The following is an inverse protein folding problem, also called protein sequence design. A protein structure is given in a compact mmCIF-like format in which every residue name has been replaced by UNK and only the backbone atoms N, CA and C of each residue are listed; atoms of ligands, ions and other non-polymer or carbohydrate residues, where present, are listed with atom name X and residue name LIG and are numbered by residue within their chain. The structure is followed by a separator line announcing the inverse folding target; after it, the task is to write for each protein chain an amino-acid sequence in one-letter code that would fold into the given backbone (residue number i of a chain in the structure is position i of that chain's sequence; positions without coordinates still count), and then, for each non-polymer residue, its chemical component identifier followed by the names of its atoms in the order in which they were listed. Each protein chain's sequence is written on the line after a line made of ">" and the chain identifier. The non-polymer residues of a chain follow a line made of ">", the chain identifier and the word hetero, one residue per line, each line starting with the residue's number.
data_IF_794623889140
#
_entry.id   IF_794623889140
#
_cell.length_a   1.000
_cell.length_b   1.000
_cell.length_c   1.000
_cell.angle_alpha   90.00
_cell.angle_beta   90.00
_cell.angle_gamma   90.00
#
_symmetry.space_group_name_H-M   'P 1'
#
loop_
_entity.id
_entity.type
_entity.pdbx_description
1 polymer ?
#
# COMPACT_ATOMS: atom_id res chain seq x y z
N UNK A 1 23.19 -3.91 -15.51
CA UNK A 1 23.68 -3.54 -16.92
C UNK A 1 23.01 -3.86 -18.04
N UNK A 2 22.29 -3.25 -18.80
CA UNK A 2 20.97 -3.48 -19.53
C UNK A 2 21.91 -3.88 -20.80
N UNK A 3 21.90 -5.05 -21.48
CA UNK A 3 21.96 -5.14 -23.17
C UNK A 3 20.55 -5.33 -23.71
N UNK A 4 20.51 -4.43 -24.92
CA UNK A 4 19.78 -4.12 -26.04
C UNK A 4 20.48 -4.23 -27.43
N UNK A 5 20.44 -5.78 -27.74
CA UNK A 5 20.58 -6.11 -28.89
C UNK A 5 19.17 -5.44 -29.77
N UNK A 6 20.00 -4.26 -30.75
CA UNK A 6 18.89 -4.10 -31.85
C UNK A 6 19.41 -4.44 -32.95
N UNK A 7 18.76 -5.75 -33.65
CA UNK A 7 19.35 -6.42 -35.17
C UNK A 7 18.53 -5.85 -36.24
N UNK A 8 19.00 -5.02 -36.66
CA UNK A 8 18.71 -3.80 -37.91
C UNK A 8 18.49 -5.03 -39.36
N UNK A 9 17.66 -5.20 -39.95
CA UNK A 9 17.49 -6.01 -41.04
C UNK A 9 17.03 -5.06 -42.44
N UNK A 10 18.04 -5.08 -43.10
CA UNK A 10 17.67 -4.15 -44.52
C UNK A 10 16.93 -4.30 -45.07
N UNK A 11 15.40 -3.98 -45.70
CA UNK A 11 15.24 -3.69 -46.59
C UNK A 11 14.46 -2.50 -47.16
N UNK A 12 14.51 -2.85 -48.17
CA UNK A 12 14.18 -1.19 -49.34
C UNK A 12 12.45 -1.64 -49.62
N UNK A 13 11.78 -0.47 -48.93
CA UNK A 13 10.69 -0.46 -49.12
C UNK A 13 9.94 0.91 -48.18
N UNK A 14 9.47 1.80 -48.88
CA UNK A 14 8.85 3.24 -48.58
C UNK A 14 7.31 3.17 -47.46
N UNK A 15 7.58 2.20 -46.27
CA UNK A 15 7.00 2.08 -45.21
C UNK A 15 7.65 2.77 -43.80
N UNK A 16 7.55 4.22 -43.50
CA UNK A 16 7.62 5.24 -42.26
C UNK A 16 7.04 4.19 -41.35
N UNK A 17 8.26 2.89 -40.87
CA UNK A 17 7.78 2.41 -39.53
C UNK A 17 8.59 3.32 -38.07
N UNK A 18 7.79 3.93 -37.65
CA UNK A 18 7.70 5.09 -36.44
C UNK A 18 8.27 3.78 -35.74
N UNK A 19 9.19 3.65 -35.58
CA UNK A 19 9.78 2.80 -33.74
C UNK A 19 9.78 3.75 -33.00
N UNK A 20 8.28 3.35 -32.25
CA UNK A 20 8.17 4.36 -30.70
C UNK A 20 8.80 3.73 -30.00
N UNK A 21 10.20 4.09 -29.63
CA UNK A 21 10.35 4.23 -28.28
C UNK A 21 9.84 3.98 -27.40
N UNK A 22 9.20 3.69 -26.20
CA UNK A 22 7.98 3.84 -25.31
C UNK A 22 9.18 3.26 -24.16
N UNK A 23 9.57 4.48 -24.28
CA UNK A 23 10.47 4.81 -22.80
C UNK A 23 9.15 4.50 -21.75
N UNK A 24 9.24 3.58 -21.02
CA UNK A 24 7.78 3.71 -19.89
C UNK A 24 8.95 4.54 -18.87
N UNK A 25 8.95 5.56 -18.67
CA UNK A 25 9.29 6.73 -17.35
C UNK A 25 7.81 5.82 -16.27
N UNK A 26 8.62 4.92 -15.54
CA UNK A 26 8.52 4.29 -14.87
C UNK A 26 7.14 4.59 -13.43
N UNK A 27 6.09 4.66 -13.45
CA UNK A 27 5.08 5.08 -13.07
C UNK A 27 5.90 4.72 -11.18
N UNK A 28 5.57 5.73 -10.59
CA UNK A 28 5.39 5.30 -8.93
C UNK A 28 4.01 5.73 -8.17
N UNK A 29 3.95 4.47 -7.79
CA UNK A 29 2.45 4.43 -7.46
C UNK A 29 1.98 5.05 -6.03
N UNK A 30 1.11 5.91 -5.86
CA UNK A 30 0.76 6.72 -4.50
C UNK A 30 -0.68 6.41 -4.60
N UNK A 31 -0.75 6.39 -3.08
CA UNK A 31 -2.17 6.00 -2.30
C UNK A 31 -2.39 6.67 -1.05
N UNK A 32 -3.77 7.21 -0.66
CA UNK A 32 -3.86 7.69 0.76
C UNK A 32 -4.97 7.08 0.77
N UNK A 33 -5.09 6.58 2.22
CA UNK A 33 -5.95 6.29 3.25
C UNK A 33 -6.73 7.71 4.14
N UNK A 34 -7.77 7.96 3.84
CA UNK A 34 -8.02 8.96 5.02
C UNK A 34 -8.41 7.63 6.33
N UNK A 35 -8.58 8.73 7.73
CA UNK A 35 -8.44 7.32 9.03
C UNK A 35 -9.97 8.67 9.50
N UNK A 36 -10.88 8.22 9.71
CA UNK A 36 -11.92 8.35 10.35
C UNK A 36 -11.96 7.74 11.97
N UNK A 37 -12.76 7.67 12.72
CA UNK A 37 -12.77 7.14 14.06
C UNK A 37 -14.47 7.25 14.24
N UNK A 38 -14.87 6.11 14.80
CA UNK A 38 -16.45 6.44 15.49
C UNK A 38 -17.41 7.30 15.68
N UNK A 39 -18.04 7.53 15.77
CA UNK A 39 -18.75 9.12 16.30
C UNK A 39 -18.39 9.38 17.68
N UNK A 40 -17.86 10.33 17.57
CA UNK A 40 -17.77 10.74 19.09
C UNK A 40 -16.35 10.46 19.64
N UNK A 41 -15.80 10.00 18.92
CA UNK A 41 -14.07 9.41 19.22
C UNK A 41 -13.54 10.73 19.38
N UNK A 42 -13.64 11.41 18.44
CA UNK A 42 -12.38 12.54 17.87
C UNK A 42 -11.47 11.89 17.17
N UNK A 43 -11.08 10.36 16.77
CA UNK A 43 -10.32 9.95 16.26
C UNK A 43 -10.09 10.28 14.79
N UNK A 44 -8.95 11.30 13.99
CA UNK A 44 -8.73 11.25 12.44
C UNK A 44 -7.51 11.40 12.32
N UNK A 45 -6.99 10.84 11.15
CA UNK A 45 -5.91 10.64 10.11
C UNK A 45 -5.77 10.45 8.95
N UNK A 46 -4.87 10.18 8.35
CA UNK A 46 -4.52 9.70 6.89
C UNK A 46 -3.09 8.06 7.01
N UNK A 47 -2.81 7.79 6.69
CA UNK A 47 -1.88 6.67 5.76
C UNK A 47 -1.81 7.33 4.23
N UNK A 48 -0.54 7.65 4.18
CA UNK A 48 0.12 7.53 2.69
C UNK A 48 0.93 6.33 2.32
N UNK A 49 0.58 6.20 0.92
CA UNK A 49 1.64 5.01 0.88
C UNK A 49 2.46 5.71 -0.60
N UNK A 50 3.41 5.08 -0.85
CA UNK A 50 4.91 5.63 -1.50
C UNK A 50 5.49 4.17 -2.48
N UNK A 51 5.58 4.15 -3.81
CA UNK A 51 6.04 2.95 -4.27
C UNK A 51 7.77 3.53 -3.67
N UNK A 52 8.58 2.43 -3.39
CA UNK A 52 9.76 2.97 -2.74
C UNK A 52 10.87 2.30 -3.52
N UNK A 53 10.30 1.04 -3.88
CA UNK A 53 11.88 0.26 -4.89
C UNK A 53 10.75 -0.40 -6.15
N UNK A 54 11.54 -0.66 -7.04
CA UNK A 54 11.13 -1.11 -8.65
C UNK A 54 11.56 -2.45 -8.42
N UNK A 55 10.97 -3.70 -8.52
CA UNK A 55 11.65 -5.00 -8.50
C UNK A 55 10.69 -5.92 -8.60
N UNK A 56 10.97 -6.98 -8.47
CA UNK A 56 10.38 -7.92 -8.58
C UNK A 56 10.01 -8.33 -7.37
N UNK A 57 10.08 -7.75 -6.13
CA UNK A 57 9.87 -7.66 -4.60
C UNK A 57 9.41 -6.29 -4.85
N UNK A 58 8.27 -5.51 -5.10
CA UNK A 58 8.49 -3.76 -4.90
C UNK A 58 8.09 -3.86 -3.41
N UNK A 59 8.59 -2.71 -2.99
CA UNK A 59 8.46 -2.37 -1.34
C UNK A 59 7.56 -0.89 -1.82
N UNK A 60 6.89 -0.68 -0.22
CA UNK A 60 6.17 0.73 -0.29
C UNK A 60 6.29 1.40 1.36
N UNK A 61 6.46 2.16 1.72
CA UNK A 61 6.84 3.63 2.61
C UNK A 61 5.63 3.99 3.07
N UNK A 62 5.13 3.65 4.15
CA UNK A 62 4.19 3.62 5.01
C UNK A 62 3.88 5.09 5.93
N UNK A 63 3.78 6.37 5.43
CA UNK A 63 3.72 7.49 6.26
C UNK A 63 2.36 7.44 7.15
N UNK A 64 1.81 7.46 7.92
CA UNK A 64 0.57 7.11 9.00
C UNK A 64 0.73 8.44 10.12
N UNK A 65 -0.66 9.45 10.04
CA UNK A 65 -0.36 10.43 11.22
C UNK A 65 -1.95 9.84 11.47
N UNK A 66 -2.26 9.90 12.89
CA UNK A 66 -3.69 9.52 13.91
C UNK A 66 -3.55 10.54 14.61
N UNK A 67 -4.36 11.31 15.20
CA UNK A 67 -4.92 11.52 16.20
C UNK A 67 -6.16 11.82 17.08
N UNK A 68 -6.34 12.19 18.44
CA UNK A 68 -7.63 11.74 19.12
C UNK A 68 -7.65 10.18 19.42
N UNK A 69 -6.22 10.01 19.85
CA UNK A 69 -5.57 8.35 20.46
C UNK A 69 -6.23 8.98 22.04
N UNK A 70 -6.06 7.64 22.97
CA UNK A 70 -5.80 8.06 24.34
C UNK A 70 -4.14 8.33 24.34
N UNK A 71 -3.39 9.24 25.51
CA UNK A 71 -2.28 9.51 25.38
C UNK A 71 -1.46 8.41 25.56
N UNK A 72 -0.72 8.09 25.15
CA UNK A 72 0.77 7.09 25.72
C UNK A 72 0.74 5.72 25.14
N UNK A 73 -1.40 4.99 24.98
CA UNK A 73 -1.79 4.29 24.20
C UNK A 73 -1.27 3.61 23.04
N UNK A 74 -1.21 2.60 22.60
CA UNK A 74 -0.79 1.47 21.42
C UNK A 74 -1.60 0.57 21.05
N UNK A 75 -1.57 0.94 19.80
CA UNK A 75 -2.69 0.31 19.20
C UNK A 75 -2.80 -0.59 18.12
N UNK A 76 -2.80 -1.21 17.65
CA UNK A 76 -2.28 -2.88 16.34
C UNK A 76 -2.86 -1.59 14.99
N UNK A 77 -2.15 -1.73 14.06
CA UNK A 77 -2.08 -1.16 13.19
C UNK A 77 -2.50 -2.39 11.71
N UNK A 78 -3.40 -2.35 10.77
CA UNK A 78 -3.07 -3.21 10.02
C UNK A 78 -4.14 -2.91 8.61
N UNK A 79 -3.85 -3.45 7.47
CA UNK A 79 -4.18 -3.00 6.04
C UNK A 79 -5.01 -4.58 5.85
N UNK A 80 -6.36 -4.10 6.20
CA UNK A 80 -7.55 -4.95 5.80
C UNK A 80 -8.11 -5.73 4.40
N UNK A 81 -8.80 -6.77 4.13
CA UNK A 81 -8.69 -7.54 2.90
C UNK A 81 -9.79 -6.22 1.95
N UNK A 82 -10.76 -6.07 2.74
CA UNK A 82 -11.79 -4.97 1.78
C UNK A 82 -11.56 -3.57 2.07
N UNK A 83 -11.07 -2.86 0.88
CA UNK A 83 -11.41 -1.22 0.80
C UNK A 83 -12.73 -0.56 0.98
N UNK A 84 -13.45 -0.61 2.25
CA UNK A 84 -14.60 -0.24 2.89
C UNK A 84 -14.63 -0.58 4.10
N UNK A 85 -15.25 0.48 4.60
CA UNK A 85 -15.43 0.59 6.27
C UNK A 85 -16.38 1.07 6.55
N UNK A 86 -17.90 0.94 5.87
CA UNK A 86 -19.01 1.32 5.37
C UNK A 86 -19.60 -0.36 5.40
N UNK A 87 -20.96 -0.61 5.79
CA UNK A 87 -21.68 0.12 7.13
C UNK A 87 -21.23 0.12 8.41
N UNK A 88 -20.12 -0.59 8.48
CA UNK A 88 -19.82 -0.89 9.90
C UNK A 88 -18.08 -1.18 9.97
N UNK A 89 -17.16 -0.41 10.62
CA UNK A 89 -15.46 -1.20 10.46
C UNK A 89 -15.47 -2.89 10.17
N UNK A 90 -16.29 -3.55 10.77
CA UNK A 90 -16.86 -5.17 10.36
C UNK A 90 -16.85 -5.43 8.80
N UNK A 91 -16.99 -4.42 7.74
CA UNK A 91 -16.79 -4.46 6.34
C UNK A 91 -15.60 -4.48 5.70
N UNK A 92 -14.34 -3.73 6.17
CA UNK A 92 -13.05 -3.83 6.48
C UNK A 92 -12.45 -5.66 6.06
N UNK A 93 -13.24 -6.29 6.87
CA UNK A 93 -12.75 -7.94 6.64
C UNK A 93 -11.68 -8.22 7.49
N UNK A 94 -11.41 -9.71 6.99
CA UNK A 94 -9.58 -9.67 8.32
C UNK A 94 -8.38 -8.85 7.62
N UNK A 95 -7.38 -9.40 7.85
CA UNK A 95 -6.25 -8.47 7.57
C UNK A 95 -5.92 -9.10 6.69
N UNK A 96 -4.88 -8.39 5.18
CA UNK A 96 -4.76 -8.59 3.80
C UNK A 96 -3.80 -9.54 4.16
N UNK A 97 -4.01 -10.52 3.40
CA UNK A 97 -3.28 -11.98 3.34
C UNK A 97 -3.35 -12.72 2.23
N UNK A 98 -2.69 -11.91 0.84
CA UNK A 98 -3.08 -12.29 -0.40
C UNK A 98 -2.04 -13.72 -0.92
N UNK A 99 -2.49 -14.67 -1.47
CA UNK A 99 -1.56 -16.00 -1.90
C UNK A 99 -2.05 -16.61 -1.69
N UNK A 100 -1.79 -18.21 -2.41
CA UNK A 100 -2.05 -19.42 -2.24
C UNK A 100 -2.52 -20.13 -1.10
N UNK A 101 -1.96 -19.61 0.20
CA UNK A 101 -1.52 -19.82 1.60
C UNK A 101 -2.46 -18.80 2.77
N UNK A 102 -2.73 -17.82 2.18
CA UNK A 102 -3.21 -16.96 2.46
C UNK A 102 -4.77 -17.10 4.08
N UNK A 103 -4.41 -16.44 4.85
CA UNK A 103 -5.42 -16.25 5.68
C UNK A 103 -6.08 -15.43 6.83
N UNK A 104 -6.87 -14.97 5.75
CA UNK A 104 -7.24 -13.22 6.48
C UNK A 104 -7.72 -13.79 7.75
N UNK A 105 -8.27 -14.39 8.27
CA UNK A 105 -8.57 -14.70 9.80
C UNK A 105 -7.30 -13.69 10.40
N UNK A 106 -7.90 -12.56 11.42
CA UNK A 106 -7.30 -11.67 12.38
C UNK A 106 -6.61 -12.68 13.53
N UNK A 107 -6.91 -14.07 13.87
CA UNK A 107 -6.57 -14.94 14.96
C UNK A 107 -5.70 -16.29 14.38
N UNK A 108 -5.65 -15.95 12.71
CA UNK A 108 -4.75 -17.41 12.76
C UNK A 108 -3.45 -17.91 12.35
N UNK A 109 -2.54 -16.52 12.28
CA UNK A 109 -1.39 -16.42 11.83
C UNK A 109 -0.79 -15.33 12.14
N UNK A 110 -0.66 -14.40 13.14
CA UNK A 110 -0.06 -13.54 13.28
C UNK A 110 1.09 -13.57 13.90
N UNK A 111 2.21 -12.77 13.82
CA UNK A 111 1.85 -11.50 12.75
C UNK A 111 2.46 -11.56 11.77
N UNK A 112 1.93 -12.85 10.66
CA UNK A 112 2.40 -13.47 9.12
C UNK A 112 1.87 -12.41 8.53
N UNK A 113 0.96 -11.51 8.37
CA UNK A 113 -0.81 -11.35 7.70
C UNK A 113 0.32 -10.37 6.88
N UNK A 114 0.03 -10.27 5.21
CA UNK A 114 1.15 -9.27 4.17
C UNK A 114 0.73 -7.71 4.77
N UNK A 115 -0.51 -7.78 5.14
CA UNK A 115 -1.44 -6.59 5.97
C UNK A 115 -0.91 -5.92 7.10
N UNK A 116 -0.14 -6.77 8.35
CA UNK A 116 0.47 -6.25 9.19
C UNK A 116 1.65 -5.34 9.44
N UNK A 117 1.26 -3.98 10.11
CA UNK A 117 2.03 -2.99 10.44
C UNK A 117 2.59 -3.12 11.98
N UNK A 118 3.66 -1.99 12.39
CA UNK A 118 4.12 -1.91 13.43
C UNK A 118 2.85 -1.69 14.07
N UNK A 119 3.02 -1.63 15.41
CA UNK A 119 1.70 -0.93 15.63
C UNK A 119 2.40 0.74 16.21
N UNK A 120 1.10 1.63 15.99
CA UNK A 120 1.24 2.95 16.60
C UNK A 120 1.10 3.18 18.10
N UNK A 121 1.96 4.07 18.48
CA UNK A 121 2.49 4.42 20.02
C UNK A 121 2.38 5.95 19.88
N UNK A 122 0.96 6.49 20.70
CA UNK A 122 0.67 7.69 20.67
C UNK A 122 1.01 8.39 21.66
N UNK A 123 1.73 9.72 21.48
CA UNK A 123 2.55 10.54 22.60
C UNK A 123 1.58 10.81 23.76
N UNK A 124 2.05 11.86 24.03
CA UNK A 124 1.12 12.45 25.40
C UNK A 124 -0.05 13.30 25.14
N UNK A 125 0.30 13.78 23.89
CA UNK A 125 -1.10 14.80 22.74
C UNK A 125 -1.82 13.80 22.66
N UNK A 126 -2.21 12.47 22.29
CA UNK A 126 -2.83 11.42 21.83
C UNK A 126 -2.74 11.54 20.16
N UNK A 127 -1.50 11.58 19.69
CA UNK A 127 -0.98 11.88 18.29
C UNK A 127 0.14 10.49 17.83
N UNK A 128 0.06 9.73 17.57
CA UNK A 128 0.82 8.51 16.92
C UNK A 128 1.61 9.64 15.46
#
# INVERSE_FOLDING_TARGET
>A
MKHVFCFGFLVIGLTFLFMSCSNRDSEIYLARADIAGTEGSGVSGYADFVQSSKGVVPTVLVTLRVTGLEPGSIHGCHIHENGTCEPTFGAAGGHLDPGPYGMSNPDANHPFHMGDLPNLVADENGVA
#
